data_IF_656083913457
#
_entry.id   IF_656083913457
#
_cell.length_a   1.000
_cell.length_b   1.000
_cell.length_c   1.000
_cell.angle_alpha   90.00
_cell.angle_beta   90.00
_cell.angle_gamma   90.00
#
_symmetry.space_group_name_H-M   'P 1'
#
loop_
_entity.id
_entity.type
_entity.pdbx_description
1 polymer ?
#
# COMPACT_ATOMS: atom_id res chain seq x y z
N UNK A 1 33.61 40.88 21.74
CA UNK A 1 32.26 40.36 20.78
C UNK A 1 31.46 40.17 22.81
N UNK A 2 30.31 41.56 22.53
CA UNK A 2 29.82 41.68 23.74
C UNK A 2 28.88 40.84 24.04
N UNK A 3 28.18 40.74 25.64
CA UNK A 3 26.99 39.71 25.65
C UNK A 3 25.94 39.64 24.57
N UNK A 4 25.38 40.83 24.64
CA UNK A 4 24.44 40.96 23.14
C UNK A 4 24.43 40.47 22.30
N UNK A 5 25.72 40.16 21.36
CA UNK A 5 25.84 39.90 20.29
C UNK A 5 26.30 38.60 20.51
N UNK A 6 26.49 37.83 21.43
CA UNK A 6 26.62 36.65 21.65
C UNK A 6 24.78 35.61 21.74
N UNK A 7 23.86 36.76 22.54
CA UNK A 7 22.65 36.43 22.66
C UNK A 7 22.19 35.99 21.19
N UNK A 8 22.16 37.51 20.50
CA UNK A 8 21.17 37.58 19.17
C UNK A 8 21.74 36.54 18.11
N UNK A 9 23.31 35.95 18.25
CA UNK A 9 23.44 34.60 17.36
C UNK A 9 22.67 33.35 17.48
N UNK A 10 22.80 33.01 19.34
CA UNK A 10 22.00 31.71 19.77
C UNK A 10 20.61 32.11 18.95
N UNK A 11 20.10 33.05 19.38
CA UNK A 11 18.94 33.04 18.63
C UNK A 11 18.25 32.89 17.58
N UNK A 12 19.33 33.35 16.43
CA UNK A 12 19.56 33.31 15.07
C UNK A 12 19.75 32.19 14.80
N UNK A 13 20.08 31.37 15.60
CA UNK A 13 20.57 29.48 15.25
C UNK A 13 19.18 29.04 15.53
N UNK A 14 18.48 28.99 16.40
CA UNK A 14 17.25 28.37 16.85
C UNK A 14 16.12 28.79 16.14
N UNK A 15 16.40 30.11 15.69
CA UNK A 15 15.31 30.28 14.73
C UNK A 15 15.42 29.58 13.38
N UNK A 16 16.90 29.28 12.98
CA UNK A 16 16.63 29.04 11.52
C UNK A 16 16.55 27.18 11.92
N UNK A 17 16.53 26.59 13.65
CA UNK A 17 16.09 25.39 12.64
C UNK A 17 14.77 24.84 13.30
N UNK A 18 13.93 25.91 13.92
CA UNK A 18 12.67 25.84 14.23
C UNK A 18 11.85 26.08 12.59
N UNK A 19 12.27 26.73 11.26
CA UNK A 19 11.78 26.70 10.51
C UNK A 19 11.43 25.92 9.26
N UNK A 20 13.00 24.74 9.70
CA UNK A 20 12.77 22.91 9.43
C UNK A 20 11.39 22.22 9.51
N UNK A 21 10.50 21.95 8.09
CA UNK A 21 9.83 21.15 8.06
C UNK A 21 10.36 19.65 8.98
N UNK A 22 10.01 19.47 10.39
CA UNK A 22 10.13 17.76 10.72
C UNK A 22 9.57 16.96 10.40
N UNK A 23 10.36 16.64 8.95
CA UNK A 23 9.87 14.66 8.61
C UNK A 23 10.27 13.75 9.55
N UNK A 24 8.81 13.68 10.31
CA UNK A 24 9.24 12.31 10.77
C UNK A 24 9.81 11.30 9.61
N UNK A 25 11.12 10.85 9.76
CA UNK A 25 11.29 9.81 9.16
C UNK A 25 10.94 8.18 9.87
N UNK A 26 9.77 7.78 9.61
CA UNK A 26 10.00 6.48 10.24
C UNK A 26 10.83 5.65 10.16
N UNK A 27 11.66 5.02 11.24
CA UNK A 27 12.21 4.12 10.84
C UNK A 27 12.16 3.09 10.30
N UNK A 28 12.22 2.61 9.03
CA UNK A 28 11.95 1.70 8.11
C UNK A 28 13.09 0.35 8.67
N UNK A 29 12.61 -0.75 9.15
CA UNK A 29 13.20 -2.01 9.37
C UNK A 29 13.21 -2.58 8.12
N UNK A 30 13.98 -2.01 6.90
CA UNK A 30 13.68 -3.47 5.82
C UNK A 30 13.76 -2.42 4.29
N UNK A 31 14.05 -2.70 3.29
CA UNK A 31 13.50 -2.18 1.54
C UNK A 31 11.95 -2.46 0.98
N UNK A 32 11.84 -1.32 0.81
CA UNK A 32 10.71 -1.75 -0.04
C UNK A 32 10.41 -3.16 -1.10
N UNK A 33 9.38 -3.87 -0.73
CA UNK A 33 9.47 -5.14 -1.83
C UNK A 33 9.18 -5.26 -3.02
N UNK A 34 10.16 -6.37 -3.32
CA UNK A 34 9.69 -6.35 -5.03
C UNK A 34 8.44 -7.29 -5.24
N UNK A 35 7.92 -6.66 -5.74
CA UNK A 35 6.80 -7.08 -6.19
C UNK A 35 6.13 -7.91 -7.48
N UNK A 36 5.85 -9.29 -7.67
CA UNK A 36 5.50 -9.92 -8.84
C UNK A 36 4.65 -9.55 -9.06
N UNK A 37 3.32 -9.76 -8.65
CA UNK A 37 1.94 -9.15 -8.71
C UNK A 37 1.35 -8.50 -7.32
N UNK A 38 0.43 -7.66 -7.53
CA UNK A 38 -0.75 -7.06 -7.13
C UNK A 38 -1.96 -7.57 -7.54
N UNK A 39 -2.96 -8.25 -6.99
CA UNK A 39 -4.74 -8.47 -7.45
C UNK A 39 -5.23 -7.92 -6.86
N UNK A 40 -5.84 -7.50 -7.38
CA UNK A 40 -7.26 -6.92 -6.33
C UNK A 40 -8.68 -7.77 -6.97
N UNK A 41 -9.20 -8.35 -6.28
CA UNK A 41 -10.76 -8.89 -6.81
C UNK A 41 -11.50 -8.53 -6.17
N UNK A 42 -13.10 -7.61 -6.72
CA UNK A 42 -13.70 -7.08 -6.30
C UNK A 42 -15.07 -8.47 -6.35
N UNK A 43 -15.53 -8.45 -5.35
CA UNK A 43 -16.45 -9.73 -5.55
C UNK A 43 -17.85 -8.59 -5.70
N UNK A 44 -19.49 -9.45 -6.07
CA UNK A 44 -20.67 -9.22 -6.43
C UNK A 44 -21.47 -8.71 -5.20
N UNK A 45 -20.71 -8.76 -3.73
CA UNK A 45 -21.63 -8.03 -2.86
C UNK A 45 -20.60 -6.71 -2.77
N UNK A 46 -19.24 -6.82 -3.37
CA UNK A 46 -18.62 -5.25 -3.15
C UNK A 46 -17.11 -5.48 -2.00
N UNK A 47 -17.04 -6.50 -1.62
CA UNK A 47 -16.12 -7.09 -0.93
C UNK A 47 -15.02 -6.91 -2.03
N UNK A 48 -13.78 -6.70 -1.26
CA UNK A 48 -12.58 -6.41 -1.98
C UNK A 48 -11.34 -7.15 -1.28
N UNK A 49 -10.94 -7.87 -1.79
CA UNK A 49 -9.87 -8.68 -1.33
C UNK A 49 -8.31 -8.16 -2.37
N UNK A 50 -7.36 -8.26 -1.37
CA UNK A 50 -5.99 -8.17 -2.49
C UNK A 50 -4.97 -9.07 -1.65
N UNK A 51 -4.46 -9.19 -2.84
CA UNK A 51 -3.34 -10.18 -2.82
C UNK A 51 -1.94 -9.85 -3.40
N UNK A 52 -1.01 -9.77 -2.43
CA UNK A 52 0.84 -9.23 -2.93
C UNK A 52 0.94 -10.36 -3.20
N UNK A 53 1.67 -11.08 -4.42
CA UNK A 53 3.08 -12.07 -4.20
C UNK A 53 4.24 -10.77 -4.27
N UNK A 54 4.97 -11.67 -3.41
CA UNK A 54 6.30 -10.56 -3.32
C UNK A 54 7.25 -11.97 -3.09
N UNK A 55 8.45 -11.34 -4.27
CA UNK A 55 9.95 -11.85 -4.09
C UNK A 55 10.47 -12.41 -2.73
N UNK A 56 10.93 -13.25 -2.98
CA UNK A 56 12.33 -13.80 -2.01
C UNK A 56 13.19 -12.32 -2.05
N UNK A 57 14.09 -12.47 -0.92
CA UNK A 57 14.87 -11.41 -0.60
C UNK A 57 16.03 -11.95 0.44
N UNK A 58 17.01 -11.41 0.44
CA UNK A 58 18.30 -11.73 0.94
C UNK A 58 18.42 -11.01 2.08
N UNK A 59 17.72 -9.65 2.40
CA UNK A 59 17.42 -8.81 3.10
C UNK A 59 16.28 -8.61 3.90
N UNK A 60 15.65 -7.94 4.83
CA UNK A 60 14.30 -7.34 5.34
C UNK A 60 13.88 -6.70 4.33
N UNK A 61 12.50 -7.03 3.93
CA UNK A 61 11.79 -6.25 3.17
C UNK A 61 10.57 -5.70 3.61
N UNK A 62 9.82 -4.93 3.40
CA UNK A 62 8.56 -4.04 3.50
C UNK A 62 7.47 -3.84 2.35
N UNK A 63 6.59 -4.77 2.89
CA UNK A 63 5.06 -4.86 1.94
C UNK A 63 4.16 -3.44 2.48
N UNK A 64 4.16 -2.72 1.52
CA UNK A 64 2.95 -1.58 1.88
C UNK A 64 1.43 -1.93 1.61
N UNK A 65 1.14 -2.23 2.42
CA UNK A 65 -0.58 -2.54 1.89
C UNK A 65 -1.27 -1.58 1.04
N UNK A 66 -2.44 -1.39 0.05
CA UNK A 66 -2.84 -0.43 -0.24
C UNK A 66 -3.96 0.41 0.47
N UNK A 67 -4.30 1.38 0.59
CA UNK A 67 -4.78 2.64 1.68
C UNK A 67 -6.40 1.66 1.70
N UNK A 68 -6.70 1.19 2.84
CA UNK A 68 -8.05 1.58 2.96
C UNK A 68 -8.28 0.83 4.50
N UNK A 69 -9.37 0.41 5.52
CA UNK A 69 -9.57 -0.79 6.63
C UNK A 69 -8.79 -2.10 6.17
N UNK A 70 -8.33 -2.29 6.82
CA UNK A 70 -7.88 -3.81 6.23
C UNK A 70 -8.56 -4.87 7.08
N UNK A 71 -8.99 -6.01 6.97
CA UNK A 71 -9.34 -7.09 7.75
C UNK A 71 -8.58 -8.61 7.16
N UNK A 72 -8.48 -9.33 8.20
CA UNK A 72 -8.22 -10.76 7.87
C UNK A 72 -6.81 -11.33 6.76
N UNK A 73 -5.99 -10.14 7.60
CA UNK A 73 -4.49 -10.14 6.87
C UNK A 73 -4.37 -11.38 7.24
N UNK A 74 -3.26 -11.92 6.17
CA UNK A 74 -2.59 -13.43 6.44
C UNK A 74 -1.51 -12.97 5.19
N UNK A 75 -0.43 -13.92 5.95
CA UNK A 75 1.34 -14.03 5.18
C UNK A 75 1.57 -15.17 4.79
N UNK A 76 1.29 -15.61 3.97
CA UNK A 76 1.70 -16.50 3.74
C UNK A 76 2.55 -17.49 2.26
N UNK A 77 2.98 -18.52 2.42
CA UNK A 77 4.38 -18.99 1.78
C UNK A 77 3.14 -19.37 0.51
N UNK A 78 4.27 -19.71 -0.45
CA UNK A 78 3.41 -20.85 -2.09
C UNK A 78 2.81 -21.81 -1.57
N UNK A 79 2.90 -22.66 -0.16
CA UNK A 79 1.73 -23.98 0.39
C UNK A 79 0.68 -23.60 0.98
N UNK A 80 0.91 -22.08 1.06
CA UNK A 80 -0.53 -21.66 1.96
C UNK A 80 -0.07 -21.94 4.24
N UNK A 81 1.08 -21.81 4.26
CA UNK A 81 1.47 -21.73 5.58
C UNK A 81 2.03 -20.27 6.08
N UNK A 82 1.60 -20.07 7.27
CA UNK A 82 1.88 -18.89 7.97
C UNK A 82 3.14 -18.17 7.79
N UNK A 83 3.38 -16.97 7.38
CA UNK A 83 5.43 -16.79 7.78
C UNK A 83 5.15 -16.01 8.85
N UNK A 84 6.01 -15.89 9.77
CA UNK A 84 6.39 -14.75 11.12
C UNK A 84 6.71 -13.21 10.24
N UNK A 85 6.21 -12.23 10.06
CA UNK A 85 6.33 -10.91 10.07
C UNK A 85 6.26 -10.49 11.12
N UNK A 86 6.61 -8.88 10.94
CA UNK A 86 6.41 -8.20 11.91
C UNK A 86 5.35 -6.74 10.97
N UNK A 87 3.87 -6.49 12.07
CA UNK A 87 3.43 -4.88 11.48
C UNK A 87 4.15 -3.41 12.10
N UNK A 88 4.31 -2.81 11.32
CA UNK A 88 4.49 -1.39 11.53
C UNK A 88 3.45 -0.58 11.24
N UNK A 89 2.97 0.13 12.41
CA UNK A 89 1.20 0.73 11.88
C UNK A 89 0.42 -0.28 11.60
N UNK A 90 -0.61 0.09 10.58
CA UNK A 90 -1.73 -0.61 10.38
C UNK A 90 -1.43 -0.79 8.78
N UNK A 91 -0.31 -0.33 8.01
CA UNK A 91 -0.25 -0.57 6.55
C UNK A 91 0.95 -1.36 6.36
N UNK A 92 1.90 -1.64 6.83
CA UNK A 92 3.27 -2.39 6.62
C UNK A 92 3.43 -3.11 7.17
N UNK A 93 3.85 -4.50 6.49
CA UNK A 93 4.13 -5.79 7.05
C UNK A 93 6.11 -5.55 6.63
N UNK A 94 6.30 -6.08 7.27
CA UNK A 94 7.98 -6.15 7.46
C UNK A 94 8.54 -7.37 7.44
N UNK A 95 8.87 -8.05 6.92
CA UNK A 95 9.49 -9.70 6.39
C UNK A 95 11.26 -9.85 6.78
N UNK A 96 11.17 -10.56 7.78
CA UNK A 96 13.04 -10.79 8.27
C UNK A 96 13.45 -11.59 7.27
N UNK A 97 14.83 -11.93 6.45
CA UNK A 97 14.87 -12.15 5.37
C UNK A 97 13.98 -13.37 4.42
N UNK A 98 12.73 -13.31 3.94
CA UNK A 98 12.32 -14.53 3.24
C UNK A 98 13.10 -15.18 2.20
N UNK A 99 13.10 -16.43 2.63
CA UNK A 99 13.88 -17.56 1.66
C UNK A 99 12.76 -17.97 0.55
N UNK A 100 11.27 -17.78 0.83
CA UNK A 100 10.11 -18.38 -0.90
C UNK A 100 9.96 -16.87 -0.90
N UNK A 101 9.61 -16.74 -2.25
CA UNK A 101 7.99 -15.87 -2.84
C UNK A 101 6.96 -16.76 -1.63
N UNK A 102 5.90 -15.12 -1.28
CA UNK A 102 4.83 -15.32 -0.13
C UNK A 102 3.96 -14.44 -0.75
N UNK A 103 2.74 -14.40 -0.26
CA UNK A 103 1.53 -13.68 -0.41
C UNK A 103 1.41 -12.89 0.84
N UNK A 104 0.44 -12.07 0.58
CA UNK A 104 0.33 -11.23 1.40
C UNK A 104 -1.26 -10.83 0.71
N UNK A 105 -2.44 -11.30 1.87
CA UNK A 105 -3.66 -11.62 1.50
C UNK A 105 -4.42 -10.46 2.26
N UNK A 106 -5.28 -10.04 2.52
CA UNK A 106 -5.91 -9.29 3.23
C UNK A 106 -7.38 -8.56 2.55
N UNK A 107 -8.34 -8.49 3.88
CA UNK A 107 -9.62 -7.66 2.74
C UNK A 107 -9.63 -5.95 3.22
N UNK A 108 -10.36 -5.15 2.00
CA UNK A 108 -10.20 -3.88 2.24
C UNK A 108 -11.77 -3.71 2.51
N UNK A 109 -11.97 -3.05 3.74
CA UNK A 109 -13.10 -2.52 3.65
C UNK A 109 -13.17 -0.96 3.40
N UNK A 110 -14.43 -0.62 3.22
CA UNK A 110 -14.86 0.39 3.33
C UNK A 110 -14.04 1.47 1.52
N UNK A 111 -13.24 1.12 1.10
CA UNK A 111 -12.76 1.59 -0.25
C UNK A 111 -13.44 1.84 -0.91
N UNK A 112 -14.78 1.16 -1.85
CA UNK A 112 -15.97 1.87 -2.61
C UNK A 112 -16.76 2.19 -2.01
N UNK A 113 -16.77 3.94 -2.48
CA UNK A 113 -18.64 4.58 -2.03
C UNK A 113 -18.98 5.05 -3.12
N UNK A 114 -20.64 4.97 -2.55
CA UNK A 114 -21.41 4.94 -3.81
C UNK A 114 -21.93 6.54 -3.72
N UNK A 115 -21.20 6.87 -5.23
CA UNK A 115 -21.32 8.54 -5.77
C UNK A 115 -22.45 8.69 -6.83
N UNK A 116 -23.29 9.14 -6.49
CA UNK A 116 -24.78 9.11 -7.62
C UNK A 116 -25.23 7.84 -8.79
N UNK A 117 -25.19 7.08 -7.64
CA UNK A 117 -25.96 5.54 -7.69
C UNK A 117 -24.46 4.94 -8.36
N UNK A 118 -23.60 5.15 -8.49
CA UNK A 118 -22.13 4.09 -8.84
C UNK A 118 -20.88 3.98 -7.77
N UNK A 119 -20.57 2.57 -7.30
CA UNK A 119 -19.77 2.40 -6.37
C UNK A 119 -18.40 2.99 -7.11
N UNK A 120 -17.34 3.73 -6.46
CA UNK A 120 -16.63 4.73 -7.03
C UNK A 120 -15.13 4.30 -6.08
N UNK A 121 -14.36 3.74 -6.53
CA UNK A 121 -13.04 3.61 -5.70
C UNK A 121 -11.86 5.11 -6.25
N UNK A 122 -11.77 5.61 -5.47
CA UNK A 122 -10.37 6.69 -5.47
C UNK A 122 -8.98 6.22 -5.04
N UNK A 123 -8.62 5.25 -6.35
CA UNK A 123 -7.20 4.53 -6.26
C UNK A 123 -5.98 4.97 -6.39
N UNK A 124 -5.40 5.21 -5.64
CA UNK A 124 -3.47 5.49 -5.99
C UNK A 124 -2.78 4.41 -5.25
N UNK A 125 -1.75 3.94 -6.08
CA UNK A 125 -0.44 3.02 -5.05
C UNK A 125 0.21 2.84 -5.95
N UNK A 126 1.75 4.04 -5.57
CA UNK A 126 3.35 3.95 -6.19
C UNK A 126 3.84 3.04 -5.91
N UNK A 127 3.72 1.76 -5.15
CA UNK A 127 4.56 0.92 -4.45
C UNK A 127 4.73 -0.25 -5.55
N UNK A 128 4.18 -0.03 -6.47
CA UNK A 128 4.49 -1.52 -7.00
C UNK A 128 5.13 -0.67 -8.64
N UNK A 129 6.20 -1.88 -9.26
CA UNK A 129 6.70 -1.02 -10.60
C UNK A 129 6.24 -1.84 -11.65
N UNK A 130 5.19 -3.00 -11.34
CA UNK A 130 4.02 -3.71 -12.26
C UNK A 130 3.09 -3.57 -12.58
N UNK A 131 2.41 -1.80 -11.50
CA UNK A 131 0.94 -1.99 -11.53
C UNK A 131 0.13 -2.64 -10.80
N UNK A 132 -1.13 -2.87 -10.58
CA UNK A 132 -2.03 -3.55 -9.82
C UNK A 132 -3.13 -3.78 -10.78
N UNK A 133 -3.70 -5.35 -10.69
CA UNK A 133 -4.54 -5.53 -11.74
C UNK A 133 -6.20 -6.24 -10.98
N UNK A 134 -6.76 -5.14 -11.52
CA UNK A 134 -8.28 -5.41 -10.90
C UNK A 134 -8.70 -6.48 -11.80
N UNK A 135 -9.53 -7.33 -11.04
CA UNK A 135 -10.63 -8.89 -11.70
C UNK A 135 -11.67 -8.09 -10.99
N UNK A 136 -13.08 -8.48 -11.78
CA UNK A 136 -14.40 -8.06 -11.61
C UNK A 136 -14.99 -9.29 -11.49
N UNK A 137 -16.17 -9.01 -11.02
CA UNK A 137 -17.01 -10.60 -11.23
C UNK A 137 -17.44 -10.45 -12.76
N UNK A 138 -18.04 -11.78 -13.13
CA UNK A 138 -18.02 -11.78 -14.68
C UNK A 138 -19.35 -11.34 -15.28
N UNK A 139 -20.78 -10.43 -14.10
CA UNK A 139 -22.33 -9.47 -14.91
C UNK A 139 -21.54 -8.53 -14.76
N UNK A 140 -19.98 -8.03 -14.80
CA UNK A 140 -19.92 -6.68 -14.79
C UNK A 140 -19.13 -6.83 -16.82
N UNK A 141 -20.16 -5.88 -17.02
CA UNK A 141 -19.83 -5.45 -18.69
C UNK A 141 -18.63 -4.91 -19.02
N UNK A 142 -19.29 -3.48 -17.73
CA UNK A 142 -18.71 -2.18 -18.13
C UNK A 142 -18.06 -1.78 -16.69
N UNK A 143 -17.28 -0.85 -16.72
CA UNK A 143 -16.27 0.26 -15.72
C UNK A 143 -16.26 1.44 -16.17
N UNK A 144 -16.02 2.13 -15.17
CA UNK A 144 -15.33 3.64 -15.57
C UNK A 144 -14.26 3.44 -15.06
N UNK A 145 -12.98 4.46 -15.56
CA UNK A 145 -11.94 4.87 -15.55
C UNK A 145 -11.25 5.94 -15.81
N UNK A 146 -11.58 6.94 -14.54
CA UNK A 146 -11.09 8.59 -15.02
C UNK A 146 -12.26 9.01 -16.03
N UNK A 147 -13.72 8.63 -15.85
CA UNK A 147 -14.54 9.03 -16.28
C UNK A 147 -15.16 8.48 -17.91
N UNK A 148 -13.81 7.37 -17.92
CA UNK A 148 -13.88 6.90 -19.44
C UNK A 148 -14.94 5.79 -19.26
N UNK A 149 -15.73 5.19 -19.75
CA UNK A 149 -16.31 4.13 -20.10
C UNK A 149 -15.44 2.94 -20.90
N UNK A 150 -15.00 1.80 -20.25
CA UNK A 150 -14.41 0.67 -20.25
C UNK A 150 -15.09 -0.67 -20.42
N UNK A 151 -15.23 -1.02 -21.82
CA UNK A 151 -16.00 -2.32 -21.70
C UNK A 151 -15.19 -4.28 -21.20
N UNK A 152 -15.51 -4.50 -20.23
CA UNK A 152 -14.50 -5.40 -19.78
C UNK A 152 -15.43 -7.05 -20.16
N UNK A 153 -15.89 -6.84 -21.56
CA UNK A 153 -16.68 -8.16 -21.97
C UNK A 153 -15.53 -9.31 -22.02
N UNK A 154 -15.34 -10.58 -21.76
CA UNK A 154 -14.32 -11.63 -21.85
C UNK A 154 -12.73 -11.12 -21.05
N UNK A 155 -12.69 -9.68 -20.51
CA UNK A 155 -11.62 -9.64 -20.12
C UNK A 155 -11.72 -10.26 -18.65
N UNK A 156 -10.53 -10.85 -18.31
CA UNK A 156 -10.22 -10.89 -16.89
C UNK A 156 -9.92 -9.97 -15.91
N UNK A 157 -9.65 -9.14 -16.22
CA UNK A 157 -9.08 -7.96 -15.68
C UNK A 157 -8.62 -7.07 -16.43
N UNK A 158 -8.27 -5.54 -15.65
CA UNK A 158 -7.43 -4.64 -15.97
C UNK A 158 -6.33 -4.04 -15.53
N UNK A 159 -5.80 -3.32 -15.91
CA UNK A 159 -4.21 -2.68 -15.25
C UNK A 159 -4.16 -1.31 -15.20
#
# INVERSE_FOLDING_TARGET
MTKLLKVVLVLMIISIISITPQAFAQISFGTPAEHVSIRVTIEENGDVRVVHVVKKSDGNVQVKMLPGTIENLQVVDGAGNEIQHAMSGHSIITLFPPKVNFGVEYDLKDVLILKDGVWTWDFLYTESKNGVVFYFPDEFDLIFVNDRPVRIVNAEGIR
#
